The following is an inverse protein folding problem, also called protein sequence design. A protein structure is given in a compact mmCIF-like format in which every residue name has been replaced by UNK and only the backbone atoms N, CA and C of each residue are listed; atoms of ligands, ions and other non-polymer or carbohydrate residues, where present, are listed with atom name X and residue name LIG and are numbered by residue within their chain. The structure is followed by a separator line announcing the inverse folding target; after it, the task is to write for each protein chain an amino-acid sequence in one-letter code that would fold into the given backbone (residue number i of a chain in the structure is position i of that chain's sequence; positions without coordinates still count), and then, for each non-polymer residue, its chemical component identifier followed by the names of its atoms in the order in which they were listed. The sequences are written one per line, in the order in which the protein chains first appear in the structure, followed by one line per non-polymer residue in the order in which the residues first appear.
data_IF_391088026599
#
_entry.id   IF_391088026599
#
_cell.length_a   1.000
_cell.length_b   1.000
_cell.length_c   1.000
_cell.angle_alpha   90.00
_cell.angle_beta   90.00
_cell.angle_gamma   90.00
#
_symmetry.space_group_name_H-M   'P 1'
#
loop_
_entity.id
_entity.type
_entity.pdbx_description
1 polymer ?
#
# COMPACT_ATOMS: atom_id res chain seq x y z
N UNK A 1 12.18 23.19 0.21
CA UNK A 1 12.71 21.80 -0.09
C UNK A 1 12.60 20.90 1.06
N UNK A 2 13.11 20.96 2.28
CA UNK A 2 12.51 19.53 3.38
C UNK A 2 10.92 19.85 3.67
N UNK A 3 10.40 20.69 3.74
CA UNK A 3 8.89 20.86 4.17
C UNK A 3 8.22 20.13 2.96
N UNK A 4 8.83 20.14 1.46
CA UNK A 4 8.12 19.33 0.80
C UNK A 4 8.23 17.50 0.37
N UNK A 5 9.14 17.53 1.66
CA UNK A 5 9.95 15.88 1.27
C UNK A 5 9.52 15.44 2.76
N UNK A 6 9.21 15.79 3.55
CA UNK A 6 8.50 15.15 4.47
C UNK A 6 7.34 14.61 4.41
N UNK A 7 6.12 15.62 3.80
CA UNK A 7 4.87 15.82 3.30
C UNK A 7 4.51 14.32 2.51
N UNK A 8 5.54 14.02 1.76
CA UNK A 8 5.90 13.04 0.78
C UNK A 8 5.83 11.69 1.20
N UNK A 9 6.96 11.35 1.79
CA UNK A 9 7.29 10.40 3.49
C UNK A 9 6.03 10.25 3.65
N UNK A 10 5.49 10.82 4.39
CA UNK A 10 3.71 10.92 5.38
C UNK A 10 2.97 10.60 4.24
N UNK A 11 2.65 11.11 3.18
CA UNK A 11 1.69 10.59 2.43
C UNK A 11 2.07 9.09 1.95
N UNK A 12 3.42 9.05 1.43
CA UNK A 12 3.38 7.50 1.51
C UNK A 12 3.43 6.43 2.41
N UNK A 13 3.82 6.70 3.57
CA UNK A 13 3.20 5.96 4.68
C UNK A 13 1.95 5.79 5.32
N UNK A 14 1.25 6.72 5.07
CA UNK A 14 -0.47 6.74 5.12
C UNK A 14 -0.82 5.65 3.80
N UNK A 15 -0.45 6.64 2.71
CA UNK A 15 -1.15 5.38 1.64
C UNK A 15 -0.14 3.89 1.59
N UNK A 16 0.75 3.55 2.34
CA UNK A 16 0.84 2.28 2.92
C UNK A 16 0.24 1.19 3.50
N UNK A 17 -0.02 2.47 4.81
CA UNK A 17 -1.64 1.86 5.55
C UNK A 17 -2.52 1.87 5.45
N UNK A 18 -3.15 2.27 4.58
CA UNK A 18 -4.23 2.43 3.56
C UNK A 18 -4.93 0.76 3.05
N UNK A 19 -3.23 0.37 2.19
CA UNK A 19 -3.47 -0.50 1.08
C UNK A 19 -2.84 -1.79 2.28
N UNK A 20 -2.63 -1.74 3.25
CA UNK A 20 -2.03 -3.07 4.16
C UNK A 20 -3.39 -3.95 4.60
N UNK A 21 -4.08 -2.75 4.86
CA UNK A 21 -5.41 -2.60 5.75
C UNK A 21 -6.75 -3.11 4.57
N UNK A 22 -6.34 -3.27 3.83
CA UNK A 22 -7.55 -3.32 2.41
C UNK A 22 -6.65 -4.65 2.14
N UNK A 23 -5.30 -5.17 2.03
CA UNK A 23 -5.45 -6.48 2.08
C UNK A 23 -5.45 -7.60 3.59
N UNK A 24 -5.46 -7.16 4.63
CA UNK A 24 -6.04 -7.58 5.80
C UNK A 24 -7.58 -8.25 5.15
N UNK A 25 -8.41 -6.87 5.29
CA UNK A 25 -10.10 -7.12 4.99
C UNK A 25 -10.08 -7.92 3.94
N UNK A 26 -9.43 -7.99 2.62
CA UNK A 26 -9.62 -8.87 1.81
C UNK A 26 -9.17 -10.50 2.14
N UNK A 27 -8.47 -10.24 3.24
CA UNK A 27 -7.68 -11.64 3.78
C UNK A 27 -8.81 -12.11 4.72
N UNK A 28 -9.21 -11.61 5.58
CA UNK A 28 -10.11 -12.36 6.30
C UNK A 28 -11.59 -12.52 5.48
N UNK A 29 -11.87 -11.84 4.28
CA UNK A 29 -13.23 -12.19 3.66
C UNK A 29 -13.10 -13.43 2.95
N UNK A 30 -11.62 -13.85 2.42
CA UNK A 30 -11.36 -15.01 1.96
C UNK A 30 -11.50 -15.75 2.78
N UNK A 31 -11.07 -16.08 4.03
CA UNK A 31 -11.01 -16.66 5.22
C UNK A 31 -12.83 -17.14 5.73
N UNK A 32 -13.68 -15.85 5.35
CA UNK A 32 -14.70 -16.09 5.62
C UNK A 32 -15.70 -17.20 4.47
N UNK A 33 -15.10 -16.69 3.44
CA UNK A 33 -15.55 -17.75 2.42
C UNK A 33 -15.41 -18.93 2.22
N UNK A 34 -14.31 -19.49 2.74
CA UNK A 34 -13.79 -21.06 2.77
C UNK A 34 -14.67 -22.41 3.03
N UNK A 35 -16.06 -22.10 3.90
CA UNK A 35 -17.19 -22.57 4.14
C UNK A 35 -18.41 -22.46 3.28
N UNK A 36 -18.43 -21.63 2.51
CA UNK A 36 -19.59 -21.44 1.76
C UNK A 36 -19.48 -22.72 0.34
N UNK A 37 -21.00 -22.88 0.10
CA UNK A 37 -21.10 -23.63 -0.66
C UNK A 37 -21.05 -23.36 -2.48
N UNK A 38 -20.53 -23.75 -3.19
CA UNK A 38 -20.08 -23.72 -4.20
C UNK A 38 -21.56 -22.60 -5.45
N UNK A 39 -22.09 -22.92 -4.83
CA UNK A 39 -23.91 -22.28 -5.52
C UNK A 39 -24.13 -20.86 -4.92
N UNK A 40 -23.46 -20.20 -3.96
CA UNK A 40 -24.16 -19.61 -3.10
C UNK A 40 -23.66 -18.35 -3.82
N UNK A 41 -24.43 -17.47 -3.84
CA UNK A 41 -24.85 -15.87 -4.40
C UNK A 41 -23.68 -15.36 -3.19
N UNK A 42 -22.93 -14.54 -3.44
CA UNK A 42 -22.47 -13.43 -2.82
C UNK A 42 -22.11 -12.23 -3.42
N UNK A 43 -22.84 -11.20 -2.38
CA UNK A 43 -22.39 -9.34 -3.21
C UNK A 43 -21.14 -8.98 -2.97
N UNK A 44 -20.64 -8.93 -4.34
CA UNK A 44 -19.39 -8.11 -4.60
C UNK A 44 -19.43 -7.04 -4.76
N UNK A 45 -18.77 -6.03 -4.25
CA UNK A 45 -18.98 -4.85 -4.32
C UNK A 45 -18.30 -3.98 -5.52
N UNK A 46 -18.39 -3.33 -6.75
CA UNK A 46 -18.24 -2.85 -7.70
C UNK A 46 -18.12 -1.23 -8.16
N UNK A 47 -17.36 -0.35 -7.32
CA UNK A 47 -17.29 0.70 -7.09
C UNK A 47 -18.54 1.12 -5.70
N UNK A 48 -19.46 1.82 -6.34
CA UNK A 48 -20.84 2.04 -5.21
C UNK A 48 -21.71 0.78 -5.49
N UNK A 49 -21.82 0.12 -6.10
CA UNK A 49 -22.74 -1.12 -6.45
C UNK A 49 -22.44 -2.17 -5.62
N UNK A 50 -23.33 -2.88 -6.14
CA UNK A 50 -23.67 -4.46 -4.99
C UNK A 50 -23.84 -5.65 -6.23
N UNK A 51 -23.16 -6.57 -7.06
CA UNK A 51 -23.31 -7.87 -7.77
C UNK A 51 -23.32 -9.12 -6.97
N UNK A 52 -24.43 -9.52 -6.93
CA UNK A 52 -24.76 -11.07 -6.51
C UNK A 52 -23.74 -12.15 -7.72
N UNK A 53 -22.77 -12.69 -7.52
CA UNK A 53 -21.87 -14.10 -8.17
C UNK A 53 -21.87 -14.88 -7.51
N UNK A 54 -21.52 -15.76 -8.26
CA UNK A 54 -21.42 -17.03 -7.47
C UNK A 54 -19.82 -17.20 -6.99
N UNK A 55 -20.13 -18.19 -5.96
CA UNK A 55 -18.96 -18.22 -5.34
C UNK A 55 -17.70 -18.03 -6.04
N UNK A 56 -16.93 -19.03 -7.04
CA UNK A 56 -16.40 -19.22 -7.59
C UNK A 56 -15.81 -17.79 -8.28
N UNK A 57 -16.54 -17.33 -8.86
CA UNK A 57 -16.29 -15.52 -9.46
C UNK A 57 -15.85 -14.82 -8.64
N UNK A 58 -16.19 -14.87 -7.38
CA UNK A 58 -15.66 -14.20 -6.25
C UNK A 58 -14.46 -14.10 -5.63
N UNK A 59 -14.29 -15.75 -5.99
CA UNK A 59 -13.01 -15.79 -5.60
C UNK A 59 -11.98 -15.70 -6.28
N UNK A 60 -12.04 -15.66 -7.57
CA UNK A 60 -11.54 -15.32 -8.63
C UNK A 60 -11.24 -13.60 -8.67
N UNK A 61 -12.39 -13.50 -8.32
CA UNK A 61 -12.10 -11.49 -8.43
C UNK A 61 -11.47 -10.81 -7.25
N UNK A 62 -11.30 -12.05 -5.99
CA UNK A 62 -10.91 -11.52 -4.89
C UNK A 62 -9.13 -12.10 -5.13
N UNK A 63 -9.31 -13.34 -5.78
CA UNK A 63 -7.45 -13.45 -5.75
C UNK A 63 -6.76 -12.35 -6.58
N UNK A 64 -7.66 -12.04 -7.92
CA UNK A 64 -6.62 -10.96 -8.91
C UNK A 64 -6.74 -9.63 -8.10
N UNK A 65 -7.67 -8.51 -7.33
CA UNK A 65 -7.66 -7.85 -6.43
C UNK A 65 -6.51 -7.56 -5.46
N UNK A 66 -6.39 -8.87 -4.04
CA UNK A 66 -4.93 -8.95 -3.68
C UNK A 66 -3.53 -9.29 -4.35
N UNK A 67 -3.67 -10.00 -5.59
CA UNK A 67 -2.29 -9.84 -6.50
C UNK A 67 -1.69 -8.26 -6.90
N UNK A 68 -3.27 -7.32 -7.36
CA UNK A 68 -2.86 -6.49 -7.86
C UNK A 68 -2.21 -4.95 -6.96
N UNK A 69 -2.79 -5.58 -5.36
CA UNK A 69 -2.17 -4.50 -4.26
C UNK A 69 -1.44 -5.72 -3.75
N UNK A 70 -0.82 -6.68 -3.64
CA UNK A 70 0.36 -6.97 -3.42
C UNK A 70 1.70 -6.64 -4.63
N UNK A 71 1.56 -5.79 -5.70
CA UNK A 71 1.67 -4.79 -6.49
C UNK A 71 2.05 -3.85 -5.70
N UNK A 72 1.42 -3.23 -6.42
CA UNK A 72 1.36 -1.95 -5.43
C UNK A 72 1.39 -1.50 -3.96
N UNK A 73 1.87 -2.47 -3.16
CA UNK A 73 2.43 -2.56 -1.80
C UNK A 73 3.87 -2.16 -2.24
N UNK A 74 4.40 -3.47 -2.92
CA UNK A 74 5.70 -4.09 -3.50
C UNK A 74 6.50 -2.53 -4.11
N UNK A 75 5.90 -1.63 -5.25
CA UNK A 75 6.00 -0.76 -5.44
C UNK A 75 6.35 0.20 -4.92
N UNK A 76 5.52 0.50 -4.07
CA UNK A 76 5.42 1.45 -2.81
C UNK A 76 6.42 1.29 -2.21
N UNK A 77 7.08 0.42 -1.53
CA UNK A 77 7.39 -0.16 -0.63
C UNK A 77 9.31 0.19 -1.76
N UNK A 78 9.31 0.04 -2.54
CA UNK A 78 10.73 0.13 -3.65
C UNK A 78 10.85 1.43 -3.72
N UNK A 79 9.81 2.60 -3.70
CA UNK A 79 10.32 3.94 -4.02
C UNK A 79 10.73 4.66 -2.61
N UNK A 80 9.98 3.85 -1.67
CA UNK A 80 9.85 4.62 -0.58
C UNK A 80 11.64 3.99 0.11
N UNK A 81 11.90 3.01 -0.33
CA UNK A 81 13.44 3.01 0.16
C UNK A 81 14.48 4.12 -1.15
N UNK A 82 14.19 3.82 -2.32
CA UNK A 82 14.56 4.78 -3.15
C UNK A 82 15.04 6.28 -2.29
N UNK A 83 13.52 6.82 -2.40
CA UNK A 83 13.46 8.11 -1.32
C UNK A 83 14.21 8.65 -0.01
N UNK A 84 14.70 7.13 0.62
CA UNK A 84 15.16 7.07 1.79
C UNK A 84 16.54 7.30 1.49
N UNK A 85 17.05 6.15 0.56
CA UNK A 85 18.97 6.26 -0.01
C UNK A 85 18.93 7.44 -0.69
N UNK A 86 18.64 8.71 -0.96
CA UNK A 86 18.69 9.89 -1.77
C UNK A 86 18.63 10.54 -0.56
N UNK A 87 17.46 10.67 0.16
CA UNK A 87 17.50 11.64 1.37
C UNK A 87 19.10 11.25 2.45
N UNK A 88 19.45 10.12 2.64
CA UNK A 88 21.03 10.12 3.45
C UNK A 88 21.75 10.33 2.32
N UNK A 89 22.05 10.55 1.33
CA UNK A 89 22.64 11.06 0.40
C UNK A 89 22.72 12.12 0.24
N UNK A 90 21.91 12.91 0.34
CA UNK A 90 21.95 14.30 0.37
C UNK A 90 22.46 15.10 2.11
N UNK A 91 21.55 14.15 2.63
CA UNK A 91 22.49 14.98 4.10
C UNK A 91 23.94 14.80 4.34
N UNK A 92 24.13 13.85 3.38
CA UNK A 92 25.83 13.59 3.54
C UNK A 92 26.59 14.74 2.40
N UNK A 93 25.99 15.24 1.46
CA UNK A 93 26.40 16.00 0.64
C UNK A 93 26.58 17.67 1.16
N UNK A 94 25.20 18.11 1.63
CA UNK A 94 25.00 19.04 2.77
C UNK A 94 25.97 18.87 4.03
N UNK A 95 25.96 18.30 4.66
CA UNK A 95 26.99 18.20 5.36
C UNK A 95 28.15 18.40 5.22
N UNK A 96 29.14 17.71 4.08
CA UNK A 96 29.99 17.88 3.51
C UNK A 96 30.37 19.55 2.51
N UNK A 97 29.03 20.32 2.38
CA UNK A 97 29.20 21.59 2.28
C UNK A 97 29.34 22.66 3.18
N UNK A 98 28.50 22.35 3.92
CA UNK A 98 27.67 23.40 4.53
C UNK A 98 28.39 22.96 6.00
N UNK A 99 28.92 21.68 6.62
CA UNK A 99 29.47 21.27 7.77
C UNK A 99 28.11 21.33 9.34
N UNK A 100 29.23 22.26 10.42
CA UNK A 100 28.53 22.58 11.70
C UNK A 100 27.79 23.76 11.32
N UNK A 101 27.02 24.21 10.24
CA UNK A 101 26.54 25.50 10.10
C UNK A 101 25.09 25.32 10.07
N UNK A 102 24.82 23.87 9.66
CA UNK A 102 23.29 23.74 9.64
C UNK A 102 23.09 22.51 10.80
N UNK A 103 21.82 22.23 10.90
CA UNK A 103 21.88 21.03 11.80
C UNK A 103 20.02 20.43 10.48
N UNK A 104 20.69 19.12 10.44
CA UNK A 104 19.78 18.31 9.65
C UNK A 104 19.03 16.89 10.62
N UNK A 105 19.57 16.81 11.38
CA UNK A 105 18.74 15.69 12.49
C UNK A 105 17.46 15.92 13.24
N UNK A 106 16.39 15.48 12.67
CA UNK A 106 14.86 15.78 13.04
C UNK A 106 14.81 14.31 12.42
#
# INVERSE_FOLDING_TARGET
MQRRMLTKEDEAATGGDEVEKEKEDLDDVSNELELADEDDKIPYKIGDSFISLPLPEVQDMLATSTGRIEEDVSALETKLGETQEEMAQLKIELYARFGKSINLET
#
